data_IF_795987915172
#
_entry.id   IF_795987915172
#
_cell.length_a   1.000
_cell.length_b   1.000
_cell.length_c   1.000
_cell.angle_alpha   90.00
_cell.angle_beta   90.00
_cell.angle_gamma   90.00
#
_symmetry.space_group_name_H-M   'P 1'
#
loop_
_entity.id
_entity.type
_entity.pdbx_description
1 polymer ?
#
# COMPACT_ATOMS: atom_id res chain seq x y z
N UNK A 1 53.29 39.03 -38.02
CA UNK A 1 53.27 38.09 -37.80
C UNK A 1 53.77 37.53 -36.55
N UNK A 2 53.63 37.19 -35.21
CA UNK A 2 52.69 36.52 -35.31
C UNK A 2 52.44 37.00 -33.52
N UNK A 3 50.92 36.31 -33.31
CA UNK A 3 50.51 37.07 -31.48
C UNK A 3 50.51 35.69 -30.53
N UNK A 4 51.15 36.17 -29.69
CA UNK A 4 50.74 35.23 -28.51
C UNK A 4 49.20 34.82 -28.06
N UNK A 5 48.98 33.85 -27.72
CA UNK A 5 47.55 33.45 -27.07
C UNK A 5 47.60 32.49 -25.89
N UNK A 6 47.63 33.93 -24.94
CA UNK A 6 47.39 33.16 -23.53
C UNK A 6 46.19 33.16 -23.36
N UNK A 7 45.11 31.69 -22.98
CA UNK A 7 43.81 31.83 -22.70
C UNK A 7 43.62 32.36 -21.44
N UNK A 8 42.52 33.49 -21.29
CA UNK A 8 41.91 33.83 -19.99
C UNK A 8 40.61 33.12 -19.91
N UNK A 9 40.82 32.38 -18.94
CA UNK A 9 39.10 31.81 -18.13
C UNK A 9 39.58 31.84 -17.04
N UNK A 10 38.76 33.27 -16.73
CA UNK A 10 37.46 33.10 -15.40
C UNK A 10 37.02 34.49 -15.44
N UNK A 11 35.77 34.42 -15.73
CA UNK A 11 34.89 35.69 -15.47
C UNK A 11 33.47 35.54 -15.70
N UNK A 12 32.76 34.53 -15.61
CA UNK A 12 31.50 34.30 -16.25
C UNK A 12 30.53 33.51 -14.84
N UNK A 13 31.01 33.19 -13.68
CA UNK A 13 30.26 32.12 -12.75
C UNK A 13 29.51 33.24 -11.75
N UNK A 14 29.61 34.62 -11.65
CA UNK A 14 29.16 35.10 -10.25
C UNK A 14 27.70 36.31 -11.01
N UNK A 15 27.63 36.59 -12.32
CA UNK A 15 26.11 37.28 -12.48
C UNK A 15 25.09 35.74 -12.73
N UNK A 16 25.11 35.27 -13.03
CA UNK A 16 24.13 33.61 -13.13
C UNK A 16 23.37 33.29 -11.74
N UNK A 17 24.15 33.24 -10.94
CA UNK A 17 23.90 33.13 -9.52
C UNK A 17 22.92 34.10 -8.64
N UNK A 18 23.08 34.73 -9.14
CA UNK A 18 21.66 36.36 -8.82
C UNK A 18 20.65 36.68 -8.99
N UNK A 19 20.36 36.27 -10.63
CA UNK A 19 19.31 35.73 -10.82
C UNK A 19 18.10 34.23 -10.36
N UNK A 20 18.95 33.16 -10.46
CA UNK A 20 18.20 32.20 -10.29
C UNK A 20 17.59 31.72 -8.51
N UNK A 21 18.21 32.77 -7.54
CA UNK A 21 17.73 32.76 -6.57
C UNK A 21 16.86 34.07 -5.73
N UNK A 22 16.34 34.63 -6.49
CA UNK A 22 15.39 35.81 -6.88
C UNK A 22 13.93 35.45 -7.03
N UNK A 23 13.72 34.48 -8.13
CA UNK A 23 12.84 33.74 -8.20
C UNK A 23 11.95 32.85 -7.67
N UNK A 24 13.13 32.08 -6.60
CA UNK A 24 12.44 31.11 -5.57
C UNK A 24 12.12 31.53 -4.47
N UNK A 25 12.30 32.48 -4.05
CA UNK A 25 11.90 33.65 -2.70
C UNK A 25 10.48 34.31 -2.78
N UNK A 26 9.68 34.60 -3.81
CA UNK A 26 8.95 35.55 -3.93
C UNK A 26 7.24 34.48 -3.68
N UNK A 27 7.79 33.32 -4.46
CA UNK A 27 6.28 31.76 -4.04
C UNK A 27 6.65 31.83 -3.05
N UNK A 28 7.88 30.92 -2.02
CA UNK A 28 7.61 30.98 -0.99
C UNK A 28 7.62 31.60 0.25
N UNK A 29 7.28 32.87 -0.16
CA UNK A 29 6.17 34.11 1.12
C UNK A 29 5.49 34.32 0.88
N UNK A 30 4.37 34.21 -0.35
CA UNK A 30 3.32 34.05 -0.88
C UNK A 30 2.77 32.82 -0.01
N UNK A 31 3.38 31.55 -0.16
CA UNK A 31 2.46 30.37 0.01
C UNK A 31 2.85 30.52 2.15
N UNK A 32 3.65 31.57 2.53
CA UNK A 32 3.60 31.66 3.83
C UNK A 32 2.72 32.68 4.65
N UNK A 33 2.52 33.49 4.05
CA UNK A 33 1.29 34.31 4.17
C UNK A 33 -0.15 33.78 4.44
N UNK A 34 -0.30 32.89 3.10
CA UNK A 34 -1.56 32.41 3.40
C UNK A 34 -1.82 30.87 4.55
N UNK A 35 -0.67 30.43 4.76
CA UNK A 35 -0.47 29.32 6.03
C UNK A 35 -0.46 30.03 7.31
N UNK A 36 -0.70 31.53 7.44
CA UNK A 36 -0.58 32.59 9.05
C UNK A 36 -2.48 32.98 8.55
N UNK A 37 -2.91 33.15 7.51
CA UNK A 37 -4.45 33.40 7.76
C UNK A 37 -5.24 32.48 8.16
N UNK A 38 -4.83 30.82 7.61
CA UNK A 38 -5.27 29.84 7.31
C UNK A 38 -5.30 29.41 8.93
N UNK A 39 -4.03 29.68 9.77
CA UNK A 39 -4.13 29.00 11.03
C UNK A 39 -4.97 29.99 11.92
N UNK A 40 -4.87 31.45 11.54
CA UNK A 40 -5.38 32.61 12.57
C UNK A 40 -7.24 32.39 12.45
N UNK A 41 -7.55 32.05 11.06
CA UNK A 41 -9.13 31.52 11.00
C UNK A 41 -9.75 30.20 11.68
N UNK A 42 -8.34 28.92 12.21
CA UNK A 42 -8.90 28.05 12.60
C UNK A 42 -9.42 28.22 14.23
N UNK A 43 -7.72 29.16 14.45
CA UNK A 43 -8.53 29.41 16.29
C UNK A 43 -9.63 30.38 16.42
N UNK A 44 -10.44 31.07 15.57
CA UNK A 44 -11.50 32.11 15.90
C UNK A 44 -12.77 30.91 15.39
N UNK A 45 -12.65 29.78 15.38
CA UNK A 45 -13.46 29.06 14.74
C UNK A 45 -14.32 28.57 16.73
N UNK A 46 -12.98 28.93 17.52
CA UNK A 46 -13.57 27.95 18.90
C UNK A 46 -14.35 28.54 20.12
N UNK A 47 -14.76 30.53 19.75
CA UNK A 47 -15.28 30.62 20.70
C UNK A 47 -16.36 31.27 19.77
N UNK A 48 -17.69 31.26 20.51
CA UNK A 48 -19.38 31.19 20.01
C UNK A 48 -19.50 32.49 21.12
N UNK A 49 -19.75 33.69 20.31
CA UNK A 49 -21.24 34.62 21.05
C UNK A 49 -22.30 34.38 20.13
N UNK A 50 -23.52 34.63 21.24
CA UNK A 50 -24.66 34.74 20.65
C UNK A 50 -25.20 36.33 20.50
N UNK A 51 -26.00 36.47 19.46
CA UNK A 51 -26.94 38.02 19.59
C UNK A 51 -27.11 38.19 18.20
N UNK A 52 -28.24 38.20 17.56
CA UNK A 52 -28.98 38.91 16.71
C UNK A 52 -28.59 39.95 15.71
N UNK A 53 -29.17 39.82 14.24
CA UNK A 53 -29.78 40.22 13.32
C UNK A 53 -29.53 41.40 12.64
N UNK A 54 -29.31 40.76 11.45
CA UNK A 54 -29.61 41.92 10.02
C UNK A 54 -29.37 41.22 8.66
N UNK A 55 -30.58 40.87 8.08
CA UNK A 55 -30.58 40.43 6.59
C UNK A 55 -30.85 41.78 5.91
N UNK A 56 -29.10 40.89 4.28
CA UNK A 56 -29.25 41.76 3.25
C UNK A 56 -28.95 40.43 2.59
N UNK A 57 -30.14 40.44 1.68
CA UNK A 57 -29.90 39.70 0.52
C UNK A 57 -28.87 39.72 -0.60
N UNK A 58 -28.31 38.67 -1.70
CA UNK A 58 -27.71 38.64 -3.20
C UNK A 58 -26.60 38.82 -3.53
N UNK A 59 -25.56 38.01 -3.77
CA UNK A 59 -25.07 37.71 -4.77
C UNK A 59 -23.99 36.65 -4.24
N UNK A 60 -24.43 35.47 -3.83
CA UNK A 60 -23.42 34.47 -3.58
C UNK A 60 -23.48 34.22 -5.06
N UNK A 61 -22.09 34.16 -5.87
CA UNK A 61 -21.42 33.39 -6.30
C UNK A 61 -21.42 32.32 -6.02
N UNK A 62 -21.92 31.21 -6.19
CA UNK A 62 -21.30 29.87 -6.24
C UNK A 62 -20.64 29.75 -7.10
N UNK A 63 -19.20 30.26 -7.35
CA UNK A 63 -18.14 29.26 -7.93
C UNK A 63 -18.46 27.87 -7.69
N UNK A 64 -18.65 27.31 -8.44
CA UNK A 64 -18.58 25.85 -8.76
C UNK A 64 -17.50 25.76 -9.28
N UNK A 65 -16.18 26.10 -8.46
CA UNK A 65 -15.00 25.20 -8.41
C UNK A 65 -15.61 24.06 -8.35
N UNK A 66 -15.39 23.92 -9.88
CA UNK A 66 -15.28 21.87 -9.97
C UNK A 66 -13.90 21.64 -9.46
N UNK A 67 -14.71 21.22 -8.37
CA UNK A 67 -13.28 20.09 -7.45
C UNK A 67 -13.66 19.13 -8.89
N UNK A 68 -12.34 18.84 -9.38
CA UNK A 68 -11.78 17.76 -10.27
C UNK A 68 -11.76 16.86 -8.98
N UNK A 69 -12.20 16.12 -9.03
CA UNK A 69 -12.17 14.71 -7.62
C UNK A 69 -10.91 14.28 -8.07
N UNK A 70 -10.26 13.31 -7.13
CA UNK A 70 -8.86 12.98 -7.48
C UNK A 70 -8.64 12.10 -8.61
N UNK A 71 -7.54 12.36 -9.53
CA UNK A 71 -7.46 11.39 -10.68
C UNK A 71 -7.49 10.07 -10.02
N UNK A 72 -7.56 8.73 -10.68
CA UNK A 72 -7.23 7.84 -10.75
C UNK A 72 -6.50 7.04 -10.43
N UNK A 73 -5.06 7.89 -11.04
CA UNK A 73 -3.43 8.00 -10.45
C UNK A 73 -3.24 8.21 -8.74
N UNK A 74 -4.04 9.32 -8.80
CA UNK A 74 -4.13 9.73 -7.29
C UNK A 74 -4.51 8.91 -6.03
N UNK A 75 -5.72 8.22 -6.51
CA UNK A 75 -6.62 7.74 -5.83
C UNK A 75 -5.81 6.66 -5.27
N UNK A 76 -5.00 6.03 -6.68
CA UNK A 76 -4.34 4.23 -6.14
C UNK A 76 -3.55 4.58 -5.55
N UNK A 77 -2.36 6.33 -6.04
CA UNK A 77 -1.30 6.28 -5.27
C UNK A 77 -1.76 6.27 -3.45
N UNK A 78 -2.83 6.50 -3.24
CA UNK A 78 -3.13 6.91 -1.92
C UNK A 78 -3.54 5.82 -1.51
N UNK A 79 -3.69 4.68 -2.08
CA UNK A 79 -3.92 3.50 -1.54
C UNK A 79 -2.78 2.31 -1.79
N UNK A 80 -1.76 2.47 -2.34
CA UNK A 80 -0.56 1.92 -2.84
C UNK A 80 0.60 2.79 -2.79
N UNK A 81 0.74 3.03 -1.42
CA UNK A 81 2.30 3.99 -0.96
C UNK A 81 3.25 3.55 -1.88
N UNK A 82 4.08 4.43 -2.60
CA UNK A 82 5.64 3.79 -3.55
C UNK A 82 6.60 3.45 -2.26
N UNK A 83 7.09 2.71 -2.80
CA UNK A 83 8.35 2.47 -2.10
C UNK A 83 9.12 3.57 -2.54
N UNK A 84 10.46 4.19 -1.60
CA UNK A 84 11.82 5.15 -2.00
C UNK A 84 12.88 3.89 -2.10
N UNK A 85 13.45 3.92 -3.13
CA UNK A 85 14.84 3.21 -3.42
C UNK A 85 15.96 4.57 -2.83
N UNK A 86 17.04 4.16 -1.86
CA UNK A 86 18.35 4.81 -2.17
C UNK A 86 19.01 4.49 -2.85
N UNK A 87 20.50 4.85 -3.07
CA UNK A 87 21.85 4.76 -3.32
C UNK A 87 22.74 5.53 -2.03
N UNK A 88 23.84 4.39 -1.60
CA UNK A 88 24.63 4.67 -0.39
C UNK A 88 26.10 4.26 -1.38
N UNK A 89 27.24 4.23 -0.41
CA UNK A 89 28.06 2.94 -1.15
C UNK A 89 28.24 2.15 -0.55
N UNK A 90 27.35 1.58 0.46
CA UNK A 90 27.13 0.23 0.47
C UNK A 90 25.79 -0.28 -0.57
N UNK A 91 25.56 0.38 -1.69
CA UNK A 91 24.59 -0.31 -2.54
C UNK A 91 23.39 0.31 -2.67
N UNK A 92 22.25 -0.31 -3.46
CA UNK A 92 20.82 -0.05 -3.19
C UNK A 92 20.18 -0.15 -1.91
N UNK A 93 19.06 0.32 -1.30
CA UNK A 93 18.14 -0.16 -0.27
C UNK A 93 17.00 0.53 -0.69
N UNK A 94 16.15 0.26 0.37
CA UNK A 94 14.63 0.97 0.40
C UNK A 94 14.91 1.62 1.58
N UNK A 95 14.62 2.67 1.69
CA UNK A 95 14.79 3.96 2.16
C UNK A 95 13.49 4.69 3.05
N UNK A 96 12.49 4.01 2.25
CA UNK A 96 11.26 4.33 3.02
C UNK A 96 10.05 3.41 2.31
N UNK A 97 9.51 2.79 3.19
CA UNK A 97 8.50 1.51 3.12
C UNK A 97 7.29 2.09 2.51
N UNK A 98 6.92 1.30 1.64
CA UNK A 98 5.65 1.48 0.35
C UNK A 98 4.34 0.36 0.82
N UNK A 99 3.28 0.44 0.73
CA UNK A 99 2.40 -0.64 1.09
C UNK A 99 3.15 -1.67 0.52
N UNK A 100 3.10 -2.86 1.38
CA UNK A 100 3.51 -3.99 1.33
C UNK A 100 2.56 -4.79 0.40
N UNK A 101 2.62 -6.06 -0.60
CA UNK A 101 1.98 -6.65 -1.01
C UNK A 101 2.73 -8.43 -1.74
N UNK A 102 1.41 -9.01 -1.47
CA UNK A 102 1.66 -10.23 -1.71
C UNK A 102 1.44 -10.70 -2.98
N UNK A 103 2.06 -11.71 -3.54
CA UNK A 103 1.77 -11.55 -5.40
C UNK A 103 0.89 -13.22 -4.66
N UNK A 104 -0.14 -12.46 -5.98
CA UNK A 104 -1.19 -13.99 -5.76
C UNK A 104 -1.26 -15.00 -6.97
N UNK A 105 -0.17 -14.87 -7.85
CA UNK A 105 0.05 -15.71 -9.41
C UNK A 105 1.50 -15.65 -9.55
N UNK A 106 2.09 -16.31 -9.89
CA UNK A 106 3.38 -16.81 -10.38
C UNK A 106 3.67 -16.14 -11.93
N UNK A 107 4.76 -16.13 -12.11
CA UNK A 107 5.16 -15.66 -13.59
C UNK A 107 5.57 -14.40 -13.85
N UNK A 108 5.59 -13.44 -12.70
CA UNK A 108 6.41 -11.99 -12.90
C UNK A 108 7.74 -12.65 -12.69
N UNK A 109 8.87 -12.04 -13.82
CA UNK A 109 10.11 -12.23 -13.56
C UNK A 109 11.05 -10.95 -13.35
N UNK A 110 11.26 -11.02 -11.81
CA UNK A 110 12.16 -9.56 -11.63
C UNK A 110 13.77 -9.70 -12.13
N UNK A 111 14.57 -8.77 -12.17
CA UNK A 111 16.00 -8.48 -12.64
C UNK A 111 16.41 -8.09 -10.84
N UNK A 112 17.94 -8.03 -10.25
CA UNK A 112 18.19 -6.91 -9.43
C UNK A 112 18.24 -5.85 -9.95
N UNK A 113 18.29 -5.02 -8.95
CA UNK A 113 17.76 -3.10 -8.73
C UNK A 113 18.79 -2.50 -9.93
N UNK A 114 20.28 -3.65 -9.97
CA UNK A 114 21.18 -2.72 -10.30
C UNK A 114 21.09 -3.11 -11.98
N UNK A 115 20.67 -3.94 -12.39
CA UNK A 115 20.06 -4.35 -13.92
C UNK A 115 20.04 -3.00 -14.94
N UNK A 116 19.82 -3.07 -15.61
CA UNK A 116 19.23 -2.02 -17.07
C UNK A 116 18.04 -2.72 -17.64
N UNK A 117 18.17 -3.83 -17.44
CA UNK A 117 16.76 -4.70 -18.05
C UNK A 117 15.77 -3.78 -17.18
N UNK A 118 14.36 -3.91 -17.66
CA UNK A 118 13.31 -3.38 -17.75
C UNK A 118 12.50 -5.02 -18.17
N UNK A 119 11.79 -5.64 -17.06
CA UNK A 119 11.14 -6.94 -17.53
C UNK A 119 9.75 -6.89 -17.28
N UNK A 120 8.48 -6.59 -18.46
CA UNK A 120 7.26 -6.34 -18.06
C UNK A 120 6.89 -7.61 -18.15
N UNK A 121 6.03 -7.70 -16.99
CA UNK A 121 5.04 -8.97 -16.83
C UNK A 121 3.45 -8.32 -17.40
N UNK A 122 2.64 -8.45 -18.10
CA UNK A 122 1.26 -8.40 -18.76
C UNK A 122 0.31 -9.09 -18.07
N UNK A 123 -0.80 -8.62 -17.28
CA UNK A 123 -1.57 -8.70 -16.86
C UNK A 123 -3.15 -8.79 -17.46
N UNK A 124 -3.69 -9.96 -17.93
CA UNK A 124 -4.98 -9.76 -18.53
C UNK A 124 -6.03 -10.82 -18.38
N UNK A 125 -7.45 -10.60 -18.92
CA UNK A 125 -8.23 -11.37 -18.75
C UNK A 125 -8.04 -12.29 -17.15
N UNK A 126 -7.67 -12.20 -16.36
CA UNK A 126 -7.43 -12.78 -15.44
C UNK A 126 -5.70 -13.97 -15.64
N UNK A 127 -5.29 -13.24 -16.35
CA UNK A 127 -3.94 -14.22 -16.92
C UNK A 127 -2.56 -13.28 -16.64
N UNK A 128 -1.80 -14.54 -16.48
CA UNK A 128 -0.40 -13.52 -16.33
C UNK A 128 0.41 -13.90 -17.43
N UNK A 129 0.78 -13.25 -18.16
CA UNK A 129 1.72 -13.10 -19.44
C UNK A 129 3.19 -12.54 -19.07
N UNK A 130 4.12 -13.66 -18.74
CA UNK A 130 5.33 -13.56 -18.26
C UNK A 130 5.99 -12.73 -19.73
N UNK A 131 7.62 -12.36 -19.47
CA UNK A 131 8.16 -11.27 -20.52
C UNK A 131 8.84 -12.97 -21.23
N UNK A 132 8.66 -12.52 -22.77
CA UNK A 132 9.14 -13.31 -23.52
C UNK A 132 10.67 -14.61 -23.19
N UNK A 133 10.32 -15.62 -22.79
CA UNK A 133 11.06 -16.67 -22.45
C UNK A 133 12.60 -16.95 -23.41
N UNK A 134 12.38 -16.50 -24.77
CA UNK A 134 13.89 -16.25 -25.28
C UNK A 134 14.31 -14.97 -24.95
N UNK A 135 13.93 -13.75 -23.58
CA UNK A 135 14.95 -13.14 -22.78
C UNK A 135 15.82 -13.44 -22.00
N UNK A 136 14.56 -14.46 -21.66
CA UNK A 136 15.11 -15.34 -19.96
C UNK A 136 15.82 -16.15 -19.89
N UNK A 137 15.84 -17.04 -20.92
CA UNK A 137 16.78 -18.01 -22.36
C UNK A 137 18.44 -17.26 -22.07
N UNK A 138 18.17 -15.78 -22.51
CA UNK A 138 19.56 -15.21 -22.86
C UNK A 138 20.26 -15.10 -21.82
N UNK A 139 19.44 -14.12 -21.32
CA UNK A 139 19.85 -14.02 -19.32
C UNK A 139 20.54 -14.81 -18.93
N UNK A 140 20.00 -15.56 -18.63
CA UNK A 140 20.33 -17.23 -17.67
C UNK A 140 21.38 -18.12 -18.16
N UNK A 141 21.59 -17.70 -19.65
CA UNK A 141 22.69 -18.42 -20.34
C UNK A 141 24.24 -17.81 -20.03
N UNK A 142 23.86 -16.53 -20.59
CA UNK A 142 24.88 -15.41 -20.29
C UNK A 142 25.73 -15.30 -18.89
N UNK A 143 24.79 -15.64 -18.32
CA UNK A 143 25.21 -15.34 -16.44
C UNK A 143 25.93 -16.06 -15.81
N UNK A 144 25.60 -17.35 -16.35
CA UNK A 144 26.39 -18.86 -15.78
C UNK A 144 27.73 -18.77 -15.97
N UNK A 145 28.50 -18.14 -17.15
CA UNK A 145 29.18 -17.86 -17.76
C UNK A 145 30.41 -16.34 -17.37
N UNK A 146 29.91 -16.06 -16.27
CA UNK A 146 30.73 -15.05 -16.00
C UNK A 146 30.44 -15.29 -14.18
N UNK A 147 30.15 -16.33 -13.32
CA UNK A 147 30.10 -16.62 -11.58
C UNK A 147 29.53 -15.24 -10.92
N UNK A 148 28.68 -14.64 -11.47
CA UNK A 148 28.27 -13.75 -10.75
C UNK A 148 26.59 -14.36 -10.62
N UNK A 149 25.98 -15.14 -9.89
CA UNK A 149 24.68 -15.34 -9.31
C UNK A 149 24.26 -14.07 -8.86
N UNK A 150 23.88 -13.02 -9.78
CA UNK A 150 22.50 -12.15 -9.28
C UNK A 150 21.37 -12.42 -10.50
N UNK A 151 20.79 -13.64 -9.83
CA UNK A 151 20.01 -14.19 -10.41
C UNK A 151 18.76 -13.15 -10.76
N UNK A 152 17.94 -13.36 -11.48
CA UNK A 152 17.31 -13.32 -12.05
C UNK A 152 16.00 -14.06 -10.96
N UNK A 153 14.84 -13.16 -10.51
CA UNK A 153 13.68 -13.99 -9.67
C UNK A 153 12.47 -13.99 -9.92
N UNK A 154 12.31 -15.11 -10.52
CA UNK A 154 10.92 -15.98 -10.77
C UNK A 154 10.12 -15.84 -9.49
N UNK A 155 9.18 -14.61 -8.93
CA UNK A 155 8.55 -14.43 -8.25
C UNK A 155 7.28 -15.51 -8.18
N UNK A 156 7.16 -16.12 -6.73
CA UNK A 156 6.39 -16.91 -6.43
C UNK A 156 5.35 -16.42 -5.56
N UNK A 157 4.37 -17.14 -5.62
CA UNK A 157 3.14 -16.82 -5.09
C UNK A 157 3.42 -16.69 -3.23
N UNK A 158 2.72 -15.48 -2.50
CA UNK A 158 2.87 -15.34 -1.23
C UNK A 158 4.38 -14.39 -1.09
N UNK A 159 5.22 -14.12 -1.93
CA UNK A 159 6.21 -13.25 -2.16
C UNK A 159 5.71 -12.13 -2.01
N UNK A 160 6.86 -11.04 -1.33
CA UNK A 160 6.34 -9.75 -0.58
C UNK A 160 7.22 -8.77 -1.54
N UNK A 161 6.44 -7.82 -1.81
CA UNK A 161 6.91 -6.84 -2.52
C UNK A 161 5.98 -5.55 -2.42
N UNK A 162 7.11 -4.42 -2.47
CA UNK A 162 6.60 -2.87 -3.02
C UNK A 162 6.46 -2.29 -3.97
N UNK A 163 5.35 -1.75 -4.24
CA UNK A 163 5.06 -1.02 -5.43
C UNK A 163 5.63 0.51 -5.32
N UNK A 164 6.78 0.79 -6.53
CA UNK A 164 7.85 1.86 -6.56
C UNK A 164 7.24 2.67 -7.37
N UNK A 165 6.46 2.89 -8.30
CA UNK A 165 6.05 3.61 -9.01
C UNK A 165 4.23 2.35 -9.66
N UNK A 166 3.37 3.43 -9.85
CA UNK A 166 2.38 3.60 -10.66
C UNK A 166 1.79 4.66 -11.65
N UNK A 167 1.75 3.89 -12.64
CA UNK A 167 1.81 5.12 -14.22
C UNK A 167 0.50 4.53 -14.75
N UNK A 168 -1.01 5.39 -14.51
CA UNK A 168 -2.20 5.34 -15.22
C UNK A 168 -2.09 5.80 -16.71
N UNK A 169 -1.95 4.99 -17.57
CA UNK A 169 -2.46 5.62 -19.14
C UNK A 169 -4.04 5.15 -19.36
N UNK A 170 -4.90 6.04 -19.39
CA UNK A 170 -6.14 5.57 -19.59
C UNK A 170 -6.22 5.70 -21.45
N UNK A 171 -5.25 5.88 -21.67
CA UNK A 171 -5.54 5.92 -23.43
C UNK A 171 -5.19 4.78 -23.94
N UNK A 172 -4.17 4.12 -22.98
CA UNK A 172 -3.95 3.03 -23.64
C UNK A 172 -4.79 2.05 -22.72
N UNK A 173 -5.65 1.53 -21.89
CA UNK A 173 -6.53 0.81 -20.79
C UNK A 173 -5.45 0.40 -20.04
N UNK A 174 -4.20 1.26 -19.19
CA UNK A 174 -3.28 0.03 -18.89
C UNK A 174 -2.77 1.03 -17.42
N UNK A 175 -2.86 -0.04 -16.70
CA UNK A 175 -2.20 0.82 -15.35
C UNK A 175 -0.42 -0.08 -14.95
N UNK A 176 0.82 0.88 -14.98
CA UNK A 176 1.54 -0.09 -14.68
C UNK A 176 2.18 -0.06 -13.53
N UNK A 177 2.33 -1.22 -13.05
CA UNK A 177 2.96 -0.84 -11.50
C UNK A 177 4.49 -1.17 -11.81
N UNK A 178 5.55 -0.77 -11.16
CA UNK A 178 6.69 -1.26 -11.08
C UNK A 178 6.47 -1.80 -9.64
N UNK A 179 7.32 -2.55 -8.98
CA UNK A 179 7.55 -3.68 -7.86
C UNK A 179 9.22 -3.73 -7.43
N UNK A 180 9.14 -3.63 -6.75
CA UNK A 180 10.46 -4.08 -6.05
C UNK A 180 10.34 -5.50 -4.72
N UNK A 181 11.57 -6.30 -4.51
CA UNK A 181 11.11 -7.25 -3.67
C UNK A 181 11.42 -6.56 -2.12
N UNK A 182 10.27 -7.04 -1.47
CA UNK A 182 11.11 -7.27 0.14
C UNK A 182 11.93 -8.20 0.56
N UNK A 183 13.02 -7.72 0.15
CA UNK A 183 14.05 -8.99 0.34
C UNK A 183 14.17 -9.14 1.73
N UNK A 184 13.59 -8.53 2.70
CA UNK A 184 14.09 -8.74 4.41
C UNK A 184 12.17 -9.37 5.13
N UNK A 185 11.39 -9.17 3.84
CA UNK A 185 10.60 -10.03 3.98
C UNK A 185 10.54 -11.58 3.85
N UNK A 186 10.93 -11.43 2.07
CA UNK A 186 11.46 -12.77 1.78
C UNK A 186 12.97 -13.55 2.25
N UNK A 187 12.99 -13.01 3.36
CA UNK A 187 14.11 -13.94 3.87
C UNK A 187 15.09 -14.24 2.65
N UNK A 188 15.51 -12.72 1.93
CA UNK A 188 16.26 -12.81 0.96
C UNK A 188 18.05 -12.64 1.68
N UNK A 189 19.15 -12.86 1.29
CA UNK A 189 20.40 -12.38 1.67
C UNK A 189 21.57 -13.16 0.92
N UNK A 190 22.24 -12.26 0.57
CA UNK A 190 22.20 -10.74 0.87
C UNK A 190 21.07 -10.42 -0.46
N UNK A 191 20.62 -8.97 0.03
CA UNK A 191 19.32 -8.29 -0.61
C UNK A 191 19.89 -8.14 -2.15
N UNK A 192 18.75 -8.78 -2.97
CA UNK A 192 18.89 -8.09 -4.60
C UNK A 192 17.86 -6.89 -4.74
N UNK A 193 17.17 -6.87 -4.19
CA UNK A 193 16.12 -5.55 -4.68
C UNK A 193 15.43 -6.05 -5.95
N UNK A 194 15.27 -7.35 -6.21
CA UNK A 194 14.84 -7.97 -7.74
C UNK A 194 13.96 -6.63 -8.18
N UNK A 195 13.71 -6.10 -9.20
CA UNK A 195 12.73 -4.92 -10.00
C UNK A 195 12.27 -5.84 -11.03
N UNK A 196 10.58 -5.37 -11.77
CA UNK A 196 9.83 -5.91 -12.25
C UNK A 196 8.96 -4.86 -12.48
N UNK A 197 8.08 -4.90 -13.66
CA UNK A 197 7.22 -4.03 -14.12
C UNK A 197 5.63 -4.79 -14.20
N UNK A 198 4.81 -4.84 -13.87
CA UNK A 198 3.49 -5.32 -13.79
C UNK A 198 2.45 -4.42 -14.77
N UNK A 199 2.32 -4.89 -15.69
CA UNK A 199 1.38 -4.04 -16.86
C UNK A 199 -0.31 -4.95 -16.60
N UNK A 200 -1.08 -3.95 -15.98
CA UNK A 200 -2.71 -4.57 -15.99
C UNK A 200 -3.14 -3.91 -17.13
N UNK A 201 -3.43 -4.60 -18.28
CA UNK A 201 -4.23 -4.52 -19.42
C UNK A 201 -5.84 -4.84 -19.02
N UNK A 202 -6.55 -3.54 -18.80
CA UNK A 202 -8.16 -3.37 -18.90
C UNK A 202 -8.14 -3.33 -20.54
N UNK A 203 -10.12 -3.99 -20.40
CA UNK A 203 -10.50 -4.10 -21.71
C UNK A 203 -10.32 -2.39 -22.62
N UNK A 204 -10.72 -2.40 -23.80
CA UNK A 204 -10.46 -1.48 -24.28
C UNK A 204 -11.28 -0.32 -24.34
N UNK A 205 -11.34 0.83 -23.50
CA UNK A 205 -12.25 2.40 -23.44
C UNK A 205 -12.81 1.75 -22.33
N UNK A 206 -12.27 0.54 -21.32
CA UNK A 206 -12.75 0.35 -20.29
C UNK A 206 -12.02 1.61 -19.24
N UNK A 207 -10.64 1.85 -18.67
CA UNK A 207 -10.02 2.31 -17.96
C UNK A 207 -10.68 3.91 -17.56
N UNK A 208 -11.26 4.42 -18.66
CA UNK A 208 -11.49 5.45 -18.70
C UNK A 208 -12.60 6.15 -17.46
N UNK A 209 -13.44 4.83 -17.07
CA UNK A 209 -14.80 4.84 -16.87
C UNK A 209 -14.52 3.90 -15.78
N UNK A 210 -13.58 3.26 -15.45
CA UNK A 210 -12.96 2.65 -13.83
C UNK A 210 -13.28 3.35 -13.01
N UNK A 211 -13.95 2.59 -11.28
CA UNK A 211 -13.50 3.39 -10.30
C UNK A 211 -12.44 3.09 -9.66
N UNK A 212 -11.77 3.64 -8.93
CA UNK A 212 -10.42 3.09 -8.01
C UNK A 212 -10.45 1.57 -7.65
N UNK A 213 -11.60 1.32 -7.11
CA UNK A 213 -11.78 0.11 -6.48
C UNK A 213 -12.18 -1.34 -7.31
N UNK A 214 -12.90 -0.76 -8.41
CA UNK A 214 -12.54 -1.87 -9.85
C UNK A 214 -11.06 -2.34 -10.56
N UNK A 215 -9.89 -1.05 -10.69
CA UNK A 215 -8.85 -1.06 -10.88
C UNK A 215 -8.15 -2.15 -9.68
N UNK A 216 -8.78 -1.74 -8.38
CA UNK A 216 -8.07 -2.04 -7.07
C UNK A 216 -8.20 -3.45 -7.06
N UNK A 217 -9.07 -3.99 -7.36
CA UNK A 217 -10.03 -5.23 -7.30
C UNK A 217 -8.86 -6.38 -8.48
N UNK A 218 -8.90 -5.54 -9.52
CA UNK A 218 -7.80 -6.31 -10.60
C UNK A 218 -6.48 -6.40 -10.68
N UNK A 219 -5.70 -5.51 -9.62
CA UNK A 219 -4.38 -5.09 -8.65
C UNK A 219 -4.41 -6.92 -8.15
N UNK A 220 -5.27 -6.80 -6.88
CA UNK A 220 -5.55 -7.44 -6.01
C UNK A 220 -5.56 -8.93 -6.47
N UNK A 221 -6.12 -9.49 -7.76
CA UNK A 221 -6.10 -10.33 -8.49
C UNK A 221 -4.74 -11.26 -8.21
N UNK A 222 -3.64 -10.32 -8.55
CA UNK A 222 -2.12 -10.19 -8.86
C UNK A 222 -1.35 -9.97 -7.70
N UNK A 223 -1.43 -9.22 -7.23
CA UNK A 223 -1.05 -8.07 -6.10
C UNK A 223 -2.01 -7.56 -5.04
N UNK A 224 -1.95 -8.41 -3.51
CA UNK A 224 -2.84 -8.41 -2.91
C UNK A 224 -2.55 -7.45 -1.79
N UNK A 225 -2.92 -6.61 -1.01
CA UNK A 225 -2.51 -5.96 0.07
C UNK A 225 -2.00 -6.93 1.28
N UNK A 226 -0.85 -7.10 1.78
CA UNK A 226 -0.57 -7.93 3.11
C UNK A 226 -0.75 -7.28 4.15
N UNK A 227 -1.01 -7.92 5.15
CA UNK A 227 -0.78 -7.32 6.54
C UNK A 227 0.31 -7.38 7.45
N UNK A 228 0.75 -8.25 6.91
CA UNK A 228 2.17 -8.81 7.62
C UNK A 228 3.29 -7.96 7.40
N UNK A 229 2.91 -6.53 8.03
CA UNK A 229 3.66 -5.40 8.31
C UNK A 229 5.05 -5.66 8.93
N UNK A 230 6.42 -5.29 8.84
CA UNK A 230 7.22 -5.52 8.86
C UNK A 230 7.54 -6.36 10.38
N UNK A 231 7.53 -7.72 10.78
CA UNK A 231 7.68 -7.72 12.00
C UNK A 231 9.07 -7.76 12.28
N UNK A 232 9.31 -6.93 12.62
CA UNK A 232 10.92 -6.42 12.97
C UNK A 232 11.34 -7.70 14.17
N UNK A 233 12.16 -8.30 13.74
CA UNK A 233 12.90 -9.20 14.65
C UNK A 233 13.27 -8.61 15.83
N UNK A 234 12.38 -9.19 17.17
CA UNK A 234 12.30 -9.01 18.18
C UNK A 234 13.02 -10.58 18.81
N UNK A 235 13.84 -11.18 18.12
CA UNK A 235 15.37 -11.67 18.16
C UNK A 235 15.86 -11.47 18.94
N UNK A 236 15.59 -11.02 21.01
CA UNK A 236 15.96 -10.92 21.83
C UNK A 236 15.84 -11.72 22.91
N UNK A 237 16.15 -12.82 22.93
CA UNK A 237 16.30 -13.20 24.88
C UNK A 237 15.40 -14.67 24.69
N UNK A 238 15.60 -15.35 24.51
CA UNK A 238 15.65 -17.03 25.55
C UNK A 238 16.29 -17.79 24.93
N UNK A 239 17.81 -18.59 25.18
CA UNK A 239 18.35 -19.53 25.16
C UNK A 239 18.26 -20.09 26.60
N UNK A 240 18.19 -21.44 26.59
CA UNK A 240 18.09 -22.31 27.65
C UNK A 240 16.92 -22.66 28.59
N UNK A 241 16.43 -24.04 28.33
CA UNK A 241 17.38 -25.40 29.39
C UNK A 241 16.23 -26.10 28.39
N UNK A 242 16.60 -27.49 28.46
CA UNK A 242 16.18 -29.12 28.10
C UNK A 242 16.04 -29.46 29.85
N UNK A 243 14.99 -30.25 29.37
CA UNK A 243 14.81 -31.84 30.47
C UNK A 243 13.62 -31.46 31.29
N UNK A 244 12.78 -32.40 31.50
CA UNK A 244 13.02 -33.90 30.79
C UNK A 244 11.65 -34.84 31.34
N UNK A 245 11.50 -36.03 30.60
CA UNK A 245 10.52 -37.30 31.51
C UNK A 245 9.45 -37.33 31.87
N UNK A 246 7.99 -37.55 31.45
CA UNK A 246 7.27 -39.03 32.22
C UNK A 246 6.68 -39.17 33.33
N UNK A 247 5.52 -40.39 32.59
CA UNK A 247 4.19 -40.83 33.24
C UNK A 247 2.90 -40.30 33.93
N UNK A 248 2.24 -40.65 33.62
CA UNK A 248 1.41 -42.31 33.88
C UNK A 248 0.19 -42.27 34.16
N UNK A 249 -0.47 -43.27 33.77
CA UNK A 249 -1.77 -43.73 34.18
C UNK A 249 -3.39 -43.23 34.38
N UNK A 250 -4.19 -43.88 33.63
CA UNK A 250 -5.57 -44.19 33.85
C UNK A 250 -6.45 -43.65 35.18
N UNK A 251 -7.78 -43.98 34.70
CA UNK A 251 -8.97 -44.19 35.35
C UNK A 251 -9.75 -43.50 36.07
N UNK A 252 -11.12 -43.16 35.74
CA UNK A 252 -12.17 -43.21 36.40
C UNK A 252 -13.38 -42.64 35.92
N UNK A 253 -14.22 -43.63 35.52
CA UNK A 253 -15.48 -43.31 34.96
C UNK A 253 -16.36 -43.24 36.62
N UNK A 254 -17.11 -42.49 36.28
CA UNK A 254 -18.78 -42.18 37.18
C UNK A 254 -19.65 -41.40 36.93
N UNK A 255 -20.82 -42.33 36.87
CA UNK A 255 -22.14 -41.60 36.85
C UNK A 255 -23.12 -41.46 37.73
N UNK A 256 -23.96 -40.72 37.83
CA UNK A 256 -24.73 -39.75 39.04
C UNK A 256 -25.97 -38.83 37.99
N UNK A 257 -26.81 -39.52 38.19
CA UNK A 257 -28.53 -39.26 37.09
C UNK A 257 -29.06 -38.18 38.92
N UNK A 258 -29.28 -37.42 38.56
CA UNK A 258 -31.34 -36.87 39.33
C UNK A 258 -30.58 -35.57 39.89
N UNK A 259 -31.44 -34.52 39.80
CA UNK A 259 -32.70 -34.25 40.00
C UNK A 259 -33.15 -32.49 39.80
N UNK A 260 -33.96 -32.03 39.75
CA UNK A 260 -34.48 -31.20 38.68
C UNK A 260 -34.64 -29.65 38.63
N UNK A 261 -34.89 -28.70 37.78
CA UNK A 261 -35.63 -27.85 37.56
C UNK A 261 -35.12 -25.99 38.21
N UNK A 262 -34.62 -25.38 37.49
CA UNK A 262 -34.51 -24.02 37.00
C UNK A 262 -34.43 -23.95 35.91
N UNK A 263 -35.87 -23.39 35.27
CA UNK A 263 -35.76 -22.44 33.93
C UNK A 263 -34.93 -21.48 33.54
N UNK A 264 -33.42 -21.50 33.23
CA UNK A 264 -33.08 -20.38 32.35
C UNK A 264 -33.16 -20.85 31.41
N UNK A 265 -33.85 -19.22 31.23
CA UNK A 265 -34.50 -19.40 29.63
C UNK A 265 -32.41 -19.44 29.03
N UNK A 266 -32.42 -19.93 27.58
CA UNK A 266 -31.26 -20.59 26.54
C UNK A 266 -30.82 -18.88 26.46
N UNK A 267 -29.80 -18.84 27.04
CA UNK A 267 -29.09 -17.44 27.11
C UNK A 267 -28.45 -17.65 25.37
N UNK A 268 -28.52 -17.02 24.32
CA UNK A 268 -28.13 -17.63 23.26
C UNK A 268 -26.44 -18.27 23.39
N UNK A 269 -26.53 -19.14 22.90
CA UNK A 269 -24.71 -19.59 22.98
C UNK A 269 -23.71 -18.58 22.28
N UNK A 270 -22.72 -17.94 22.77
CA UNK A 270 -22.36 -16.57 22.13
C UNK A 270 -21.82 -17.50 20.53
N UNK A 271 -21.94 -16.67 19.85
CA UNK A 271 -22.40 -16.83 18.02
C UNK A 271 -20.58 -16.01 17.82
N UNK A 272 -20.22 -16.82 17.39
CA UNK A 272 -18.95 -16.87 17.31
C UNK A 272 -18.61 -16.14 16.08
N UNK A 273 -18.10 -14.50 16.09
CA UNK A 273 -17.47 -13.97 14.49
C UNK A 273 -16.48 -14.52 14.52
N UNK A 274 -15.96 -15.09 12.78
CA UNK A 274 -15.31 -15.45 12.74
C UNK A 274 -14.34 -14.66 11.57
N UNK A 275 -13.08 -14.41 11.63
CA UNK A 275 -12.61 -13.55 10.15
C UNK A 275 -12.65 -13.82 9.08
N UNK A 276 -13.36 -13.27 8.05
CA UNK A 276 -13.99 -13.19 6.40
C UNK A 276 -15.08 -13.45 6.41
N UNK A 277 -16.00 -13.41 7.46
CA UNK A 277 -17.77 -13.20 7.10
C UNK A 277 -17.78 -11.70 6.03
N UNK A 278 -18.71 -11.62 5.48
CA UNK A 278 -19.43 -10.69 5.14
C UNK A 278 -20.44 -10.07 5.79
N UNK A 279 -20.65 -8.50 5.70
CA UNK A 279 -21.78 -7.83 6.31
C UNK A 279 -22.60 -9.13 6.33
N UNK A 280 -23.06 -9.22 5.31
CA UNK A 280 -24.48 -9.68 5.08
C UNK A 280 -24.75 -11.00 6.12
N UNK A 281 -23.57 -11.75 6.10
CA UNK A 281 -23.66 -12.98 7.61
C UNK A 281 -23.53 -12.63 8.57
N UNK A 282 -22.84 -11.37 9.32
CA UNK A 282 -22.52 -10.62 10.22
C UNK A 282 -24.46 -10.13 10.87
N UNK A 283 -24.94 -9.59 9.86
CA UNK A 283 -26.19 -9.39 10.40
C UNK A 283 -27.01 -10.22 10.55
N UNK A 284 -26.72 -11.23 9.57
CA UNK A 284 -28.06 -12.37 9.62
C UNK A 284 -27.66 -13.37 11.30
N UNK A 285 -25.96 -13.38 11.60
CA UNK A 285 -25.85 -13.59 13.22
C UNK A 285 -26.21 -12.51 14.11
N UNK A 286 -26.06 -11.57 13.94
CA UNK A 286 -25.96 -10.61 15.65
C UNK A 286 -27.21 -9.47 15.32
N UNK A 287 -28.02 -9.54 14.02
CA UNK A 287 -29.15 -8.57 13.85
C UNK A 287 -28.32 -7.13 12.88
N UNK A 288 -29.06 -6.17 12.72
CA UNK A 288 -28.77 -4.93 12.66
C UNK A 288 -27.87 -4.34 14.05
N UNK A 289 -26.71 -3.46 13.15
CA UNK A 289 -25.88 -2.63 13.82
C UNK A 289 -26.55 -1.74 14.41
N UNK A 290 -26.04 -1.43 15.75
CA UNK A 290 -26.25 0.06 15.98
C UNK A 290 -26.30 1.60 14.97
N UNK A 291 -24.73 1.40 15.08
CA UNK A 291 -24.24 2.46 14.03
C UNK A 291 -23.53 1.70 12.49
N UNK A 292 -23.17 2.19 11.75
CA UNK A 292 -22.59 1.49 10.59
C UNK A 292 -21.34 3.05 10.67
N UNK A 293 -20.44 2.51 10.44
CA UNK A 293 -18.88 3.96 9.97
C UNK A 293 -18.74 3.08 8.61
N UNK A 294 -18.77 4.01 7.67
CA UNK A 294 -18.28 3.61 6.47
C UNK A 294 -17.48 4.76 5.82
N UNK A 295 -16.41 4.04 5.63
CA UNK A 295 -14.64 4.44 5.46
C UNK A 295 -14.38 3.90 3.79
N UNK A 296 -15.24 3.44 2.92
CA UNK A 296 -15.04 3.06 2.00
C UNK A 296 -14.63 1.68 2.02
N UNK A 297 -13.30 1.26 1.56
CA UNK A 297 -12.47 -0.16 2.23
C UNK A 297 -12.72 -0.79 3.60
N UNK A 298 -12.82 0.42 4.36
CA UNK A 298 -13.25 -0.19 5.83
C UNK A 298 -14.32 0.20 6.00
N UNK A 299 -15.41 -0.73 6.68
CA UNK A 299 -16.33 -0.65 7.58
C UNK A 299 -16.22 -0.80 9.05
N UNK A 300 -16.83 -0.06 9.78
CA UNK A 300 -17.64 0.02 10.97
C UNK A 300 -18.70 -0.43 11.56
N UNK A 301 -18.56 -1.50 12.25
CA UNK A 301 -20.24 -1.96 12.54
C UNK A 301 -20.27 -2.33 14.05
N UNK A 302 -21.42 -0.70 14.63
CA UNK A 302 -20.89 -1.29 16.59
C UNK A 302 -22.06 -1.58 17.01
N UNK A 303 -21.96 -2.48 17.58
CA UNK A 303 -23.56 -3.54 18.25
C UNK A 303 -23.05 -2.96 19.67
N UNK A 304 -24.32 -3.39 20.67
CA UNK A 304 -24.46 -3.02 22.15
C UNK A 304 -23.20 -3.32 22.67
N UNK A 305 -22.23 -4.56 22.44
CA UNK A 305 -21.72 -4.87 23.24
C UNK A 305 -20.07 -5.69 22.31
N UNK A 306 -19.95 -5.40 20.70
CA UNK A 306 -19.27 -5.76 20.21
C UNK A 306 -18.61 -4.37 19.29
N UNK A 307 -17.99 -4.46 18.79
CA UNK A 307 -17.38 -3.81 17.45
C UNK A 307 -16.80 -4.43 16.38
N UNK A 308 -17.67 -4.66 15.15
CA UNK A 308 -16.91 -5.45 13.76
C UNK A 308 -16.43 -4.79 13.00
N UNK A 309 -15.20 -4.63 12.41
CA UNK A 309 -14.66 -4.06 11.75
C UNK A 309 -14.54 -5.07 10.38
N UNK A 310 -15.07 -4.67 8.91
CA UNK A 310 -14.61 -5.06 8.26
C UNK A 310 -13.88 -4.29 6.97
N UNK A 311 -12.94 -5.39 6.64
CA UNK A 311 -12.41 -4.45 5.51
C UNK A 311 -12.26 -5.20 4.19
N UNK A 312 -12.86 -4.57 3.14
CA UNK A 312 -12.86 -5.24 2.00
C UNK A 312 -14.19 -6.43 1.57
N UNK A 313 -15.15 -6.13 2.39
CA UNK A 313 -16.72 -6.63 2.73
C UNK A 313 -15.90 -8.00 3.47
N UNK A 314 -15.41 -8.08 4.29
CA UNK A 314 -14.92 -8.97 5.01
C UNK A 314 -14.48 -8.80 6.27
N UNK A 315 -14.97 -9.28 7.52
CA UNK A 315 -14.71 -9.28 8.90
C UNK A 315 -13.02 -9.69 8.90
N UNK A 316 -12.54 -8.34 9.33
CA UNK A 316 -11.01 -8.28 9.61
C UNK A 316 -10.82 -8.01 10.92
N UNK A 317 -11.44 -7.81 12.06
CA UNK A 317 -11.18 -7.52 13.63
C UNK A 317 -12.22 -7.31 14.41
N UNK A 318 -12.36 -7.84 15.51
CA UNK A 318 -13.84 -7.93 16.36
C UNK A 318 -13.51 -7.41 17.96
N UNK A 319 -13.78 -6.52 18.18
CA UNK A 319 -13.43 -5.44 19.63
C UNK A 319 -14.24 -5.66 20.10
#
# INVERSE_FOLDING_TARGET
MGRERRFDGFSLSREFSRHIWNCGTQELRHAYEKLQEAVMMWERLKTGIPGLALILTTLVAWSASRAQGPTLQEQLAAQYKVAKMGSDTSGYSIVEQGTLLAIQKGGILGVPYTDQAVLSTKYEGGTVHSPNTFLSKGIGFGMKKFGKEQSTHLFQVGDKVYPSKIDVNVSKDLVALSIVACDTCNKTDPPTYNKAIVVFQFPKGSLGKASAGEVEDTIGQLLSISNDEGQQDQSAQQGGQQGGQQGGQQGGQQAGQGQPAAQEQPQPEPQTIQKGQTPDEVQGALGKPEKIVNLGAKQIYVYKDLKVTFLNGKVSDVQ
#
